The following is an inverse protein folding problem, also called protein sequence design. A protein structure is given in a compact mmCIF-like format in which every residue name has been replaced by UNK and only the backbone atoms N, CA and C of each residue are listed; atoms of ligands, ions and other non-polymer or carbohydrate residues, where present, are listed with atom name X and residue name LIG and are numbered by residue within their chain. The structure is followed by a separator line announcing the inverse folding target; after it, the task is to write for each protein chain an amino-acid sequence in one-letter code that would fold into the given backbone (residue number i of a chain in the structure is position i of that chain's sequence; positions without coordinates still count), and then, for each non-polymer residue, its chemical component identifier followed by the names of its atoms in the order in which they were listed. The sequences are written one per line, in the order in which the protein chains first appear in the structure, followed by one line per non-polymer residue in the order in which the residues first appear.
data_IF_433696335095
#
_entry.id   IF_433696335095
#
_cell.length_a   1.000
_cell.length_b   1.000
_cell.length_c   1.000
_cell.angle_alpha   90.00
_cell.angle_beta   90.00
_cell.angle_gamma   90.00
#
_symmetry.space_group_name_H-M   'P 1'
#
loop_
_entity.id
_entity.type
_entity.pdbx_description
1 polymer ?
#
# COMPACT_ATOMS: atom_id res chain seq x y z
N UNK A 1 14.02 -0.65 21.03
CA UNK A 1 14.50 -0.72 19.61
C UNK A 1 13.46 0.27 18.90
N UNK A 2 14.55 1.40 18.58
CA UNK A 2 13.49 2.78 18.08
C UNK A 2 13.04 2.15 16.19
N UNK A 3 11.84 2.04 16.38
CA UNK A 3 10.88 1.79 15.09
C UNK A 3 11.02 3.17 14.23
N UNK A 4 11.42 2.52 13.11
CA UNK A 4 11.73 3.38 12.22
C UNK A 4 10.53 3.46 11.25
N UNK A 5 9.42 4.68 11.10
CA UNK A 5 8.42 4.25 9.93
C UNK A 5 9.30 4.38 8.44
N UNK A 6 8.23 3.00 8.23
CA UNK A 6 8.31 2.53 6.19
C UNK A 6 7.05 1.79 5.97
N UNK A 7 6.74 2.11 4.53
CA UNK A 7 5.53 1.75 3.74
C UNK A 7 6.54 1.51 2.57
N UNK A 8 6.91 0.07 1.66
CA UNK A 8 6.88 -0.13 0.79
C UNK A 8 5.74 -0.45 -0.10
N UNK A 9 5.91 0.27 -1.49
CA UNK A 9 5.14 -0.27 -2.49
C UNK A 9 5.55 -1.40 -3.55
N UNK A 10 4.75 -2.77 -2.80
CA UNK A 10 5.31 -4.24 -4.38
C UNK A 10 4.64 -3.48 -5.43
N UNK A 11 5.67 -3.75 -6.49
CA UNK A 11 5.41 -3.80 -7.74
C UNK A 11 4.90 -5.08 -8.52
N UNK A 12 5.24 -5.48 -9.47
CA UNK A 12 4.87 -6.55 -10.50
C UNK A 12 6.01 -7.50 -10.24
N UNK A 13 7.40 -6.69 -9.98
CA UNK A 13 8.36 -7.62 -9.93
C UNK A 13 9.64 -6.94 -8.98
N UNK A 14 9.41 -5.71 -8.38
CA UNK A 14 10.17 -5.25 -7.02
C UNK A 14 9.30 -4.43 -6.18
N UNK A 15 9.86 -4.15 -4.73
CA UNK A 15 9.55 -3.60 -3.77
C UNK A 15 10.10 -2.05 -3.55
N UNK A 16 9.53 -1.18 -3.65
CA UNK A 16 10.08 -0.03 -3.30
C UNK A 16 9.93 0.69 -2.09
N UNK A 17 11.11 0.54 -1.58
CA UNK A 17 11.10 1.09 0.23
C UNK A 17 10.92 2.33 0.60
N UNK A 18 10.11 2.79 0.81
CA UNK A 18 9.62 4.15 0.97
C UNK A 18 10.47 4.12 3.29
N UNK A 19 11.17 4.53 3.17
CA UNK A 19 11.70 4.87 5.19
C UNK A 19 12.18 6.31 5.10
N UNK A 20 12.13 6.44 6.41
CA UNK A 20 12.95 7.92 7.08
C UNK A 20 14.51 7.53 6.74
N UNK A 21 14.98 8.48 6.33
CA UNK A 21 16.46 8.29 6.18
C UNK A 21 16.98 9.07 7.51
N UNK A 22 17.99 7.65 8.03
CA UNK A 22 17.88 7.63 9.63
C UNK A 22 19.24 8.43 9.69
N UNK A 23 20.38 9.26 8.82
CA UNK A 23 21.33 10.11 9.00
C UNK A 23 21.12 11.26 9.16
N UNK A 24 19.57 11.73 8.76
CA UNK A 24 18.87 13.22 8.69
C UNK A 24 17.68 13.22 9.56
N UNK A 25 18.28 14.42 10.49
CA UNK A 25 17.57 14.65 11.49
C UNK A 25 15.84 15.29 11.39
N UNK A 26 15.23 14.09 10.22
CA UNK A 26 13.59 14.54 9.70
C UNK A 26 13.03 13.92 10.93
N UNK A 27 11.96 14.87 10.83
CA UNK A 27 10.74 14.17 11.89
C UNK A 27 9.34 13.35 11.32
N UNK A 28 9.96 12.99 10.27
CA UNK A 28 9.26 12.12 9.04
C UNK A 28 8.35 10.83 9.33
N UNK A 29 7.51 10.90 9.23
CA UNK A 29 6.10 10.05 10.09
C UNK A 29 5.47 9.33 8.98
N UNK A 30 4.37 8.71 9.32
CA UNK A 30 3.94 7.72 8.07
C UNK A 30 2.94 8.48 7.41
N UNK A 31 2.56 9.61 7.71
CA UNK A 31 2.04 10.33 6.70
C UNK A 31 2.90 10.99 5.66
N UNK A 32 4.19 11.54 5.92
CA UNK A 32 5.13 12.33 5.22
C UNK A 32 5.53 11.43 3.87
N UNK A 33 6.03 9.85 4.59
CA UNK A 33 6.26 8.95 3.76
C UNK A 33 4.79 8.47 2.71
N UNK A 34 4.05 8.17 3.33
CA UNK A 34 2.58 7.62 2.04
C UNK A 34 2.53 9.20 1.25
N UNK A 35 2.76 10.05 1.55
CA UNK A 35 2.71 11.21 0.62
C UNK A 35 3.74 11.10 -0.03
N UNK A 36 4.87 10.49 -0.32
CA UNK A 36 6.25 9.98 -1.49
C UNK A 36 5.48 8.80 -2.03
N UNK A 37 4.83 8.05 -1.20
CA UNK A 37 4.19 6.72 -2.08
C UNK A 37 3.39 6.96 -3.02
N UNK A 38 2.41 7.66 -3.05
CA UNK A 38 1.38 8.22 -4.03
C UNK A 38 1.75 9.19 -5.16
N UNK A 39 2.85 9.86 -4.42
CA UNK A 39 3.47 10.75 -5.35
C UNK A 39 4.52 10.07 -6.50
N UNK A 40 5.03 8.66 -6.18
CA UNK A 40 6.17 8.22 -7.05
C UNK A 40 4.78 7.65 -8.12
N UNK A 41 5.91 7.67 -9.19
CA UNK A 41 5.37 6.91 -10.57
C UNK A 41 5.08 5.89 -10.93
N UNK A 42 5.33 5.09 -9.85
CA UNK A 42 5.03 3.49 -10.06
C UNK A 42 3.67 3.75 -8.90
N UNK A 43 3.31 4.23 -8.38
CA UNK A 43 1.74 4.00 -7.44
C UNK A 43 0.86 3.31 -8.49
N UNK A 44 0.16 2.68 -8.54
CA UNK A 44 -0.90 2.07 -8.72
C UNK A 44 -2.35 2.93 -9.03
N UNK A 45 -2.64 3.84 -9.18
CA UNK A 45 -3.66 5.01 -9.08
C UNK A 45 -4.98 4.65 -9.51
N UNK A 46 -4.95 3.42 -10.08
CA UNK A 46 -6.07 2.42 -10.47
C UNK A 46 -6.44 1.24 -9.97
N UNK A 47 -5.35 0.65 -8.97
CA UNK A 47 -5.56 -0.54 -8.82
C UNK A 47 -6.53 0.31 -6.79
N UNK A 48 -7.53 -0.34 -6.68
CA UNK A 48 -8.58 -0.09 -5.81
C UNK A 48 -8.51 -1.19 -4.71
N UNK A 49 -7.87 -1.43 -3.64
CA UNK A 49 -7.82 -2.45 -3.00
C UNK A 49 -7.56 -2.25 -1.43
N UNK A 50 -7.63 -2.47 -0.46
CA UNK A 50 -7.48 -2.35 0.77
C UNK A 50 -5.79 -1.74 1.42
N UNK A 51 -4.69 -2.14 0.55
CA UNK A 51 -3.59 -1.95 0.57
C UNK A 51 -3.00 -0.43 0.33
N UNK A 52 -3.95 -0.02 -1.15
CA UNK A 52 -3.83 1.00 -1.83
C UNK A 52 -4.84 2.55 -1.10
N UNK A 53 -5.86 2.30 -1.10
CA UNK A 53 -6.89 2.35 0.11
C UNK A 53 -5.98 3.17 1.31
N UNK A 54 -5.60 1.99 2.48
CA UNK A 54 -5.02 2.22 3.65
C UNK A 54 -3.59 3.22 3.42
N UNK A 55 -2.75 3.22 2.07
CA UNK A 55 -1.66 4.02 1.94
C UNK A 55 -2.20 5.38 2.02
N UNK A 56 -3.02 5.66 0.99
CA UNK A 56 -3.83 6.71 1.10
C UNK A 56 -4.50 7.88 1.94
N UNK A 57 -5.17 6.88 2.34
CA UNK A 57 -5.52 7.47 4.24
C UNK A 57 -4.41 7.60 4.66
N UNK A 58 -3.49 7.31 4.79
CA UNK A 58 -2.32 7.62 5.38
C UNK A 58 -1.77 8.75 5.33
N UNK A 59 -1.58 9.05 3.59
CA UNK A 59 -1.40 10.20 3.30
C UNK A 59 -2.08 11.69 3.74
N UNK A 60 -3.56 11.14 3.29
CA UNK A 60 -4.52 12.30 3.76
C UNK A 60 -4.75 12.12 5.35
N UNK A 61 -3.86 11.38 6.64
CA UNK A 61 -4.12 11.86 8.08
C UNK A 61 -5.67 11.31 8.60
N UNK A 62 -6.79 10.32 7.32
CA UNK A 62 -7.59 9.84 7.88
C UNK A 62 -7.27 8.80 8.92
N UNK A 63 -8.47 8.22 9.45
CA UNK A 63 -8.50 7.53 10.96
C UNK A 63 -7.97 5.98 10.50
N UNK A 64 -8.17 5.72 9.09
CA UNK A 64 -7.97 4.05 8.61
C UNK A 64 -6.15 4.23 8.40
N UNK A 65 -5.28 5.03 8.77
CA UNK A 65 -3.92 5.41 8.53
C UNK A 65 -3.11 4.02 9.28
N UNK A 66 -1.94 4.26 8.47
CA UNK A 66 -0.89 3.79 8.85
C UNK A 66 -0.44 4.03 10.51
N UNK A 67 -0.20 3.16 11.14
CA UNK A 67 0.32 3.65 12.40
C UNK A 67 1.23 2.91 13.31
N UNK A 68 1.80 1.89 12.66
CA UNK A 68 2.60 0.63 13.03
C UNK A 68 3.38 -0.25 11.33
N UNK A 69 4.39 -0.70 12.21
CA UNK A 69 4.53 -1.64 11.07
C UNK A 69 4.26 -2.62 11.13
N UNK A 70 3.52 -2.99 12.10
CA UNK A 70 2.05 -4.26 11.45
C UNK A 70 1.39 -3.89 10.41
N UNK A 71 0.91 -2.90 10.74
CA UNK A 71 -0.37 -2.24 9.76
C UNK A 71 0.41 -2.08 8.28
N UNK A 72 1.41 -1.46 8.14
CA UNK A 72 2.93 -1.09 6.88
C UNK A 72 3.06 -2.46 6.25
N UNK A 73 2.99 -3.47 6.96
CA UNK A 73 3.30 -4.80 6.68
C UNK A 73 1.95 -5.60 5.90
N UNK A 74 0.92 -5.62 6.34
CA UNK A 74 -0.19 -5.90 6.14
C UNK A 74 -0.53 -5.14 4.82
N UNK A 75 -0.11 -4.05 4.17
CA UNK A 75 -0.91 -3.19 3.52
C UNK A 75 -0.09 -3.43 1.96
N UNK A 76 1.34 -3.72 2.32
CA UNK A 76 2.16 -4.36 1.17
C UNK A 76 1.70 -5.93 0.91
N UNK A 77 1.70 -6.62 1.82
CA UNK A 77 1.53 -8.22 1.87
C UNK A 77 0.39 -8.07 0.90
N UNK A 78 -1.18 -7.21 1.22
CA UNK A 78 -2.33 -7.44 0.32
C UNK A 78 -1.85 -6.61 -1.22
N UNK A 79 -1.34 -5.46 -1.14
CA UNK A 79 -0.71 -5.25 -2.83
C UNK A 79 0.32 -5.88 -3.46
N UNK A 80 1.07 -6.77 -2.90
CA UNK A 80 1.94 -7.52 -3.27
C UNK A 80 1.11 -9.28 -3.75
N UNK A 81 0.17 -9.49 -2.70
CA UNK A 81 -0.58 -10.86 -3.27
C UNK A 81 -1.63 -10.54 -4.54
N UNK A 82 -2.08 -9.43 -4.82
CA UNK A 82 -3.15 -8.67 -5.51
C UNK A 82 -2.02 -8.85 -6.88
N UNK A 83 -0.57 -8.39 -6.80
CA UNK A 83 0.23 -7.97 -8.02
C UNK A 83 0.57 -9.33 -8.76
N UNK A 84 0.68 -10.11 -7.76
CA UNK A 84 1.39 -11.60 -8.22
C UNK A 84 0.23 -12.85 -8.34
N UNK A 85 -0.77 -12.70 -8.01
CA UNK A 85 -2.69 -13.12 -8.58
C UNK A 85 -2.50 -12.87 -9.91
N UNK A 86 -2.53 -11.48 -10.43
CA UNK A 86 -2.30 -11.12 -11.77
C UNK A 86 -1.50 -10.83 -12.55
N UNK A 87 0.11 -11.74 -11.92
CA UNK A 87 0.76 -11.31 -12.83
C UNK A 87 0.94 -11.86 -14.28
N UNK A 88 1.05 -11.18 -14.79
CA UNK A 88 0.99 -12.07 -16.74
C UNK A 88 -0.54 -12.26 -17.35
N UNK A 89 -1.50 -11.68 -16.44
CA UNK A 89 -2.86 -11.87 -16.72
C UNK A 89 -3.61 -10.93 -17.56
N UNK A 90 -3.61 -11.46 -18.81
CA UNK A 90 -4.22 -10.50 -19.93
C UNK A 90 -5.80 -9.86 -19.81
N UNK A 91 -6.28 -10.23 -19.13
CA UNK A 91 -7.84 -10.09 -18.66
C UNK A 91 -8.04 -10.37 -17.01
N UNK A 92 -8.09 -9.23 -16.15
CA UNK A 92 -8.91 -9.37 -14.83
C UNK A 92 -9.86 -9.57 -14.78
N UNK A 93 -10.63 -11.04 -14.37
CA UNK A 93 -11.80 -11.12 -14.67
C UNK A 93 -12.40 -10.36 -12.92
N UNK A 94 -13.02 -9.11 -12.64
CA UNK A 94 -13.52 -8.13 -11.97
C UNK A 94 -14.83 -8.73 -10.95
N UNK A 95 -15.67 -9.79 -11.95
CA UNK A 95 -16.93 -9.85 -11.05
C UNK A 95 -16.99 -11.33 -11.00
N UNK A 96 -16.95 -12.06 -9.47
CA UNK A 96 -17.02 -12.81 -8.32
C UNK A 96 -17.73 -12.94 -7.68
N UNK A 97 -18.08 -11.44 -7.61
CA UNK A 97 -19.65 -11.83 -6.41
C UNK A 97 -20.94 -12.10 -7.04
N UNK A 98 -21.38 -13.60 -6.92
CA UNK A 98 -22.92 -14.20 -7.60
C UNK A 98 -23.75 -13.30 -6.83
N UNK A 99 -24.41 -12.93 -7.08
CA UNK A 99 -25.67 -11.78 -6.17
C UNK A 99 -26.23 -13.12 -5.08
N UNK A 100 -26.41 -12.76 -4.27
CA UNK A 100 -26.71 -12.83 -2.84
C UNK A 100 -28.71 -13.52 -3.37
N UNK A 101 -28.95 -14.93 -4.12
CA UNK A 101 -30.34 -15.60 -4.22
C UNK A 101 -30.97 -15.81 -2.55
N UNK A 102 -31.72 -15.77 -1.82
CA UNK A 102 -32.76 -16.31 -1.32
C UNK A 102 -33.23 -17.94 -1.04
N UNK A 103 -32.23 -18.64 -2.17
CA UNK A 103 -33.09 -19.49 -2.31
C UNK A 103 -32.82 -21.13 -1.69
#
# INVERSE_FOLDING_TARGET
MRNVPRIDLPTSNQWITFRRDKDLEDNEDYTDIAQRVIDDSEWPANLNIWGTYTISWTASGEPGAIRSPATAAAARINIHLHQQAFFGANNVVIDGDEPFTDD
#
